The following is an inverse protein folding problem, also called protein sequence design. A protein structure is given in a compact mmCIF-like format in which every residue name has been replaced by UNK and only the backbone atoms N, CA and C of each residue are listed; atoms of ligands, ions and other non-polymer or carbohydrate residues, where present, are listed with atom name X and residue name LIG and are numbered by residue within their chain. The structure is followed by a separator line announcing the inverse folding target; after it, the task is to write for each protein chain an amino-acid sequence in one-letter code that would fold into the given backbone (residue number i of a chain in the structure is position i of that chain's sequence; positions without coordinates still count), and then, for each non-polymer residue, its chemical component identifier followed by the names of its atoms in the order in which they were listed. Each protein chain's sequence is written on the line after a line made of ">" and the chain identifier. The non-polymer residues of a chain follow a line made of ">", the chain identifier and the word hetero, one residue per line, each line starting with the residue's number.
data_IF_773044667178
#
_entry.id   IF_773044667178
#
_cell.length_a   1.000
_cell.length_b   1.000
_cell.length_c   1.000
_cell.angle_alpha   90.00
_cell.angle_beta   90.00
_cell.angle_gamma   90.00
#
_symmetry.space_group_name_H-M   'P 1'
#
loop_
_entity.id
_entity.type
_entity.pdbx_description
1 polymer ?
#
# COMPACT_ATOMS: atom_id res chain seq x y z
N UNK A 1 -16.87 24.35 3.72
CA UNK A 1 -15.62 23.62 2.87
C UNK A 1 -14.64 22.94 4.30
N UNK A 2 -15.08 21.56 4.36
CA UNK A 2 -14.04 20.85 5.02
C UNK A 2 -12.60 20.69 4.87
N UNK A 3 -11.94 21.05 5.53
CA UNK A 3 -10.50 21.11 5.47
C UNK A 3 -10.01 19.67 5.41
N UNK A 4 -9.56 19.04 3.97
CA UNK A 4 -9.30 17.35 3.30
C UNK A 4 -8.26 17.29 5.02
N UNK A 5 -8.33 15.85 5.36
CA UNK A 5 -7.56 15.44 6.58
C UNK A 5 -6.04 15.36 6.08
N UNK A 6 -5.23 15.20 6.86
CA UNK A 6 -3.56 15.43 6.73
C UNK A 6 -3.21 14.08 6.27
N UNK A 7 -2.48 13.84 4.95
CA UNK A 7 -2.23 12.80 4.70
C UNK A 7 -1.58 11.71 5.44
N UNK A 8 -0.28 12.21 6.67
CA UNK A 8 0.31 11.46 7.36
C UNK A 8 -0.81 11.19 8.23
N UNK A 9 -1.88 11.90 9.25
CA UNK A 9 -3.16 11.48 9.62
C UNK A 9 -4.00 10.43 9.29
N UNK A 10 -4.27 10.60 8.03
CA UNK A 10 -4.84 9.61 7.17
C UNK A 10 -4.27 8.29 6.94
N UNK A 11 -2.77 7.72 6.28
CA UNK A 11 -2.54 7.15 6.95
C UNK A 11 -2.17 5.99 8.33
N UNK A 12 -1.62 7.00 9.01
CA UNK A 12 -1.74 7.05 10.90
C UNK A 12 -2.75 5.79 11.03
N UNK A 13 -4.30 6.46 10.56
CA UNK A 13 -6.08 5.71 11.02
C UNK A 13 -6.04 4.59 10.48
N UNK A 14 -5.82 4.68 8.96
CA UNK A 14 -5.72 3.34 8.60
C UNK A 14 -4.71 2.02 8.82
N UNK A 15 -3.44 2.57 9.08
CA UNK A 15 -2.42 1.54 9.81
C UNK A 15 -2.90 1.16 11.08
N UNK A 16 -4.06 2.45 11.98
CA UNK A 16 -4.47 1.56 13.16
C UNK A 16 -5.57 0.32 12.96
N UNK A 17 -6.04 0.74 11.80
CA UNK A 17 -7.16 -0.09 11.86
C UNK A 17 -6.35 -1.75 11.18
N UNK A 18 -6.01 -1.41 10.19
CA UNK A 18 -5.26 -2.84 9.71
C UNK A 18 -4.06 -2.82 9.17
N UNK A 19 -2.75 -2.34 9.56
CA UNK A 19 -1.39 -1.92 8.78
C UNK A 19 -0.95 -3.12 7.48
N UNK A 20 -2.23 -3.73 6.52
CA UNK A 20 -1.81 -4.31 5.37
C UNK A 20 -3.04 -3.42 3.99
N UNK A 21 -1.89 -3.37 3.05
CA UNK A 21 -2.23 -3.00 2.11
C UNK A 21 -2.69 -4.19 0.47
N UNK A 22 -3.56 -4.13 0.28
CA UNK A 22 -4.06 -5.00 -0.85
C UNK A 22 -3.75 -3.79 -1.82
N UNK A 23 -3.07 -4.83 -3.16
CA UNK A 23 -2.31 -4.96 -4.49
C UNK A 23 -3.55 -5.47 -5.05
N UNK A 24 -3.86 -4.96 -5.58
CA UNK A 24 -4.90 -5.55 -7.14
C UNK A 24 -4.08 -5.49 -8.93
N UNK A 25 -3.15 -6.09 -8.54
CA UNK A 25 -2.41 -6.13 -9.80
C UNK A 25 -3.38 -7.01 -10.86
N UNK A 26 -4.23 -6.17 -12.47
CA UNK A 26 -4.75 -7.17 -13.01
C UNK A 26 -6.42 -6.86 -12.86
N UNK A 27 -6.64 -6.32 -11.39
CA UNK A 27 -8.29 -6.04 -11.23
C UNK A 27 -8.71 -4.94 -12.55
N UNK A 28 -10.12 -5.47 -13.21
CA UNK A 28 -10.40 -5.20 -13.82
C UNK A 28 -11.72 -4.13 -13.25
N UNK A 29 -12.23 -3.04 -13.91
CA UNK A 29 -13.35 -1.98 -13.70
C UNK A 29 -14.26 -3.02 -13.16
N UNK A 30 -14.84 -3.99 -13.61
CA UNK A 30 -16.21 -4.92 -13.62
C UNK A 30 -16.30 -5.44 -12.08
N UNK A 31 -14.56 -6.06 -12.32
CA UNK A 31 -14.42 -6.58 -10.82
C UNK A 31 -14.31 -6.19 -9.46
N UNK A 32 -13.72 -4.80 -9.90
CA UNK A 32 -13.48 -3.61 -8.51
C UNK A 32 -14.56 -3.71 -7.05
N UNK A 33 -15.87 -3.51 -7.68
CA UNK A 33 -16.97 -3.44 -6.52
C UNK A 33 -16.86 -4.70 -6.08
N UNK A 34 -16.97 -6.02 -6.24
CA UNK A 34 -17.10 -6.72 -5.44
C UNK A 34 -15.89 -7.72 -4.85
N UNK A 35 -14.48 -7.16 -5.27
CA UNK A 35 -13.22 -7.26 -4.60
C UNK A 35 -12.94 -6.44 -3.74
N UNK A 36 -13.13 -4.94 -3.57
CA UNK A 36 -13.27 -4.04 -3.03
C UNK A 36 -14.24 -4.54 -1.71
N UNK A 37 -15.77 -4.63 -1.84
CA UNK A 37 -16.43 -5.47 -0.95
C UNK A 37 -16.19 -6.65 0.27
N UNK A 38 -15.01 -7.51 -0.57
CA UNK A 38 -14.75 -8.93 -0.07
C UNK A 38 -13.26 -8.28 0.74
N UNK A 39 -12.54 -7.56 0.73
CA UNK A 39 -11.50 -6.82 1.12
C UNK A 39 -11.82 -5.93 2.60
N UNK A 40 -12.89 -5.04 2.26
CA UNK A 40 -13.04 -4.13 3.13
C UNK A 40 -14.29 -4.73 4.78
N UNK A 41 -15.05 -5.80 3.72
CA UNK A 41 -15.47 -6.59 5.08
C UNK A 41 -14.50 -7.08 5.83
N UNK A 42 -13.34 -8.01 5.32
CA UNK A 42 -12.66 -8.66 5.85
C UNK A 42 -11.63 -7.35 6.94
N UNK A 43 -11.55 -6.12 6.70
CA UNK A 43 -11.23 -5.20 7.70
C UNK A 43 -9.85 -4.22 7.32
N UNK A 44 -9.96 -4.47 5.82
CA UNK A 44 -8.72 -4.06 4.75
C UNK A 44 -9.25 -2.35 4.85
N UNK A 45 -8.33 -1.29 5.44
CA UNK A 45 -9.07 -0.06 5.03
C UNK A 45 -7.52 0.35 4.05
N UNK A 46 -6.64 -0.04 3.78
CA UNK A 46 -5.70 0.30 2.55
C UNK A 46 -5.59 -0.46 1.15
N UNK A 47 -6.20 -0.27 -0.24
CA UNK A 47 -6.04 -0.65 -1.38
C UNK A 47 -4.94 0.15 -2.75
N UNK A 48 -4.58 -0.64 -3.08
CA UNK A 48 -3.84 -0.13 -4.30
C UNK A 48 -4.34 -0.86 -5.38
N UNK A 49 -4.65 0.05 -6.21
CA UNK A 49 -4.85 -0.85 -7.91
C UNK A 49 -3.21 -0.24 -8.98
N UNK A 50 -2.81 -1.52 -8.82
CA UNK A 50 -1.10 -0.91 -9.62
C UNK A 50 -1.70 -0.43 -11.13
N UNK A 51 -0.83 0.56 -11.91
CA UNK A 51 -1.18 1.37 -13.05
C UNK A 51 -1.21 0.57 -14.34
N UNK A 52 -0.64 -0.36 -14.10
CA UNK A 52 -0.42 -1.31 -15.25
C UNK A 52 -1.12 -2.77 -14.95
N UNK A 53 -2.49 -2.15 -14.45
CA UNK A 53 -4.03 -2.96 -14.40
C UNK A 53 -4.72 -2.70 -15.64
N UNK A 54 -5.28 -3.09 -16.22
CA UNK A 54 -6.82 -2.81 -16.86
C UNK A 54 -7.78 -1.93 -16.46
N UNK A 55 -7.60 -1.10 -17.37
CA UNK A 55 -8.11 0.45 -16.71
C UNK A 55 -8.53 0.98 -15.34
N UNK A 56 -6.55 1.44 -15.21
CA UNK A 56 -6.73 1.58 -13.79
C UNK A 56 -7.71 2.05 -12.92
N UNK A 57 -7.81 3.75 -13.28
CA UNK A 57 -8.53 4.63 -12.88
C UNK A 57 -9.79 4.64 -12.50
N UNK A 58 -10.47 3.95 -13.90
CA UNK A 58 -12.03 3.63 -13.78
C UNK A 58 -12.16 2.62 -12.54
N UNK A 59 -11.23 1.41 -12.15
CA UNK A 59 -11.37 0.98 -11.23
C UNK A 59 -11.15 1.26 -9.92
N UNK A 60 -10.04 2.32 -9.92
CA UNK A 60 -10.09 3.54 -8.55
C UNK A 60 -10.97 4.18 -8.34
N UNK A 61 -11.90 5.12 -9.20
CA UNK A 61 -13.05 6.02 -9.39
C UNK A 61 -14.52 4.53 -8.70
N UNK A 62 -14.24 3.66 -8.99
CA UNK A 62 -15.28 2.62 -8.55
C UNK A 62 -15.43 2.71 -7.19
N UNK A 63 -13.86 2.13 -6.42
CA UNK A 63 -13.63 1.83 -5.21
C UNK A 63 -13.62 3.02 -4.29
N UNK A 64 -13.27 4.26 -5.06
CA UNK A 64 -13.63 5.42 -4.27
C UNK A 64 -14.78 5.62 -4.19
N UNK A 65 -15.73 5.63 -5.01
CA UNK A 65 -17.04 5.86 -5.18
C UNK A 65 -17.66 5.10 -3.94
N UNK A 66 -17.53 4.05 -3.76
CA UNK A 66 -17.97 2.97 -3.05
C UNK A 66 -17.60 2.68 -1.60
N UNK A 67 -16.78 3.26 -1.39
CA UNK A 67 -15.57 2.93 0.20
C UNK A 67 -14.93 3.71 0.51
N UNK A 68 -15.73 5.21 0.78
CA UNK A 68 -15.16 6.46 1.02
C UNK A 68 -14.49 6.85 2.37
N UNK A 69 -14.24 5.82 2.76
CA UNK A 69 -13.84 5.68 4.28
C UNK A 69 -12.61 4.78 4.05
N UNK A 70 -12.54 4.00 3.01
CA UNK A 70 -11.35 3.30 2.52
C UNK A 70 -9.86 4.29 2.08
N UNK A 71 -8.84 4.19 2.23
CA UNK A 71 -7.44 5.15 2.03
C UNK A 71 -7.21 4.04 0.74
N UNK A 72 -7.82 4.75 -0.76
CA UNK A 72 -7.42 3.73 -1.77
C UNK A 72 -6.89 5.21 -3.05
N UNK A 73 -6.19 4.17 -4.08
CA UNK A 73 -5.21 4.80 -4.82
C UNK A 73 -4.20 3.85 -5.35
N UNK A 74 -2.91 3.94 -6.18
CA UNK A 74 -2.26 3.67 -7.52
C UNK A 74 -1.13 2.58 -7.10
N UNK A 75 -0.70 1.61 -7.15
CA UNK A 75 0.65 1.30 -7.27
C UNK A 75 1.17 1.23 -8.34
N UNK A 76 2.66 1.35 -8.70
CA UNK A 76 3.40 1.18 -10.08
C UNK A 76 3.02 2.97 -10.91
N UNK A 77 2.87 3.96 -9.68
CA UNK A 77 3.47 5.01 -10.17
C UNK A 77 4.79 5.35 -10.39
N UNK A 78 4.39 5.90 -11.66
CA UNK A 78 6.31 6.27 -12.21
C UNK A 78 6.37 7.54 -12.33
N UNK A 79 5.88 8.48 -12.43
CA UNK A 79 5.83 9.58 -12.88
C UNK A 79 4.79 10.79 -12.58
N UNK A 80 5.14 12.57 -12.03
CA UNK A 80 4.19 13.18 -12.11
C UNK A 80 2.65 13.56 -12.01
N UNK A 81 2.98 13.05 -13.61
CA UNK A 81 1.68 13.22 -14.38
C UNK A 81 0.62 11.94 -13.80
N UNK A 82 1.04 10.92 -13.87
CA UNK A 82 0.39 9.70 -12.85
C UNK A 82 -0.34 9.75 -12.31
N UNK A 83 0.27 10.89 -10.82
CA UNK A 83 -0.05 10.90 -9.61
C UNK A 83 -1.58 11.88 -9.80
N UNK A 84 -1.48 13.19 -10.45
CA UNK A 84 -2.62 13.65 -11.09
C UNK A 84 -3.87 13.09 -11.42
N UNK A 85 -3.07 12.11 -12.36
CA UNK A 85 -4.52 11.12 -13.28
C UNK A 85 -5.31 10.55 -12.13
N UNK A 86 -4.51 9.88 -10.99
CA UNK A 86 -4.71 9.43 -9.95
C UNK A 86 -5.61 10.10 -8.86
N UNK A 87 -5.01 10.90 -8.78
CA UNK A 87 -5.70 12.13 -8.17
C UNK A 87 -7.10 12.57 -8.34
N UNK A 88 -7.19 12.56 -10.16
CA UNK A 88 -8.43 13.21 -10.82
C UNK A 88 -9.71 11.56 -11.19
N UNK A 89 -8.84 10.96 -10.58
CA UNK A 89 -9.77 9.29 -10.75
C UNK A 89 -10.21 9.39 -9.01
N UNK A 90 -9.54 10.14 -8.13
CA UNK A 90 -10.73 10.17 -6.50
C UNK A 90 -9.70 9.66 -5.57
N UNK A 91 -8.56 8.80 -6.10
CA UNK A 91 -7.93 8.89 -5.41
C UNK A 91 -6.40 9.08 -4.02
N UNK A 92 -6.17 8.51 -3.24
CA UNK A 92 -5.48 9.37 -1.98
C UNK A 92 -4.28 9.09 -1.86
N UNK A 93 -4.03 7.98 -2.48
CA UNK A 93 -3.09 6.59 -2.17
C UNK A 93 -1.66 6.53 -3.39
N UNK A 94 -0.80 7.28 -3.08
CA UNK A 94 0.72 6.42 -4.36
C UNK A 94 1.63 5.78 -4.09
N UNK A 95 2.06 5.03 -4.39
CA UNK A 95 2.54 3.85 -4.43
C UNK A 95 3.46 3.62 -5.41
N UNK A 96 4.97 3.34 -5.10
CA UNK A 96 5.78 3.38 -6.53
C UNK A 96 6.52 2.35 -6.25
N UNK A 97 7.49 1.98 -6.96
CA UNK A 97 8.38 0.57 -6.71
C UNK A 97 9.55 1.34 -6.65
N UNK A 98 9.77 2.12 -7.15
CA UNK A 98 11.01 3.05 -7.02
C UNK A 98 10.84 4.69 -6.22
N UNK A 99 11.97 5.09 -5.93
CA UNK A 99 12.01 6.38 -5.46
C UNK A 99 12.12 7.17 -6.39
N UNK A 100 11.35 8.32 -6.67
CA UNK A 100 11.36 8.97 -7.31
C UNK A 100 10.74 10.80 -6.92
N UNK A 101 12.08 11.39 -7.03
CA UNK A 101 11.50 13.19 -6.03
C UNK A 101 9.90 13.48 -6.53
N UNK A 102 10.14 13.48 -7.65
CA UNK A 102 9.15 14.16 -8.73
C UNK A 102 7.71 13.38 -8.31
N UNK A 103 7.55 12.15 -7.73
CA UNK A 103 6.17 11.59 -7.70
C UNK A 103 6.22 11.74 -6.28
N UNK A 104 7.13 11.84 -5.69
CA UNK A 104 6.45 12.11 -3.71
C UNK A 104 6.19 13.65 -3.95
N UNK A 105 7.10 14.55 -4.45
CA UNK A 105 6.22 16.47 -4.85
C UNK A 105 5.21 16.21 -4.73
N UNK A 106 4.93 15.20 -6.59
CA UNK A 106 3.33 15.65 -6.88
C UNK A 106 2.24 15.22 -6.21
N UNK A 107 2.91 14.37 -5.40
CA UNK A 107 1.69 13.64 -3.81
C UNK A 107 1.58 14.61 -3.05
N UNK A 108 2.66 14.85 -2.47
CA UNK A 108 2.60 15.85 -1.27
C UNK A 108 1.99 16.92 -1.58
N UNK A 109 2.08 17.63 -3.07
CA UNK A 109 1.60 19.14 -3.67
C UNK A 109 -0.07 19.00 -3.98
N UNK A 110 -0.57 17.70 -3.93
CA UNK A 110 -1.92 17.07 -3.71
C UNK A 110 -2.12 16.49 -2.98
N UNK A 111 -1.74 16.49 -1.60
CA UNK A 111 -2.04 16.06 -0.23
C UNK A 111 -2.29 14.51 -0.52
N UNK A 112 -1.29 13.59 -1.00
CA UNK A 112 -2.07 12.53 -1.15
C UNK A 112 -1.03 11.90 -0.04
N UNK A 113 -1.67 10.59 0.34
CA UNK A 113 -0.35 9.39 0.86
C UNK A 113 0.75 9.36 0.10
N UNK A 114 1.58 8.94 0.25
CA UNK A 114 2.82 8.59 -0.70
C UNK A 114 3.90 7.80 0.33
N UNK A 115 3.56 6.93 -0.53
CA UNK A 115 5.12 5.57 -0.18
C UNK A 115 5.74 5.19 -1.37
N UNK A 116 7.21 5.62 -1.92
CA UNK A 116 8.29 5.08 -2.29
C UNK A 116 8.75 4.12 -2.19
N UNK A 117 9.06 3.08 -3.21
CA UNK A 117 9.80 1.70 -2.90
C UNK A 117 11.24 1.96 -2.88
N UNK A 118 11.96 1.56 -2.15
CA UNK A 118 13.09 1.57 -1.57
C UNK A 118 13.75 0.69 -1.17
N UNK A 119 15.16 -0.17 -1.64
CA UNK A 119 16.10 -1.48 -1.51
C UNK A 119 17.19 -1.10 -0.31
N UNK A 120 17.76 0.05 -0.54
CA UNK A 120 19.25 0.50 0.30
C UNK A 120 18.35 1.69 1.12
N UNK A 121 19.58 1.65 2.28
CA UNK A 121 19.48 2.58 3.54
C UNK A 121 19.53 4.14 2.70
N UNK A 122 20.30 4.20 1.69
CA UNK A 122 20.65 5.34 0.57
C UNK A 122 19.23 6.13 0.10
N UNK A 123 18.46 5.23 -0.38
CA UNK A 123 17.29 5.39 -1.08
C UNK A 123 15.79 5.75 0.57
N UNK A 124 16.10 5.19 1.16
CA UNK A 124 15.49 5.24 2.42
C UNK A 124 15.42 6.60 2.86
N UNK A 125 16.65 6.62 3.35
CA UNK A 125 17.06 8.82 3.86
C UNK A 125 16.81 9.21 2.99
N UNK A 126 16.95 9.75 1.55
CA UNK A 126 16.42 10.30 0.93
C UNK A 126 14.92 10.50 0.55
N UNK A 127 14.25 9.12 0.36
CA UNK A 127 13.15 9.41 0.52
C UNK A 127 11.98 9.99 1.30
N UNK A 128 12.58 9.64 2.67
CA UNK A 128 12.30 10.21 4.01
C UNK A 128 12.26 11.97 4.15
N UNK A 129 13.75 12.65 3.52
CA UNK A 129 14.26 13.70 3.50
C UNK A 129 13.38 14.45 2.27
N UNK A 130 12.64 13.79 1.71
CA UNK A 130 11.44 13.78 0.61
C UNK A 130 10.17 14.60 1.08
N UNK A 131 9.79 13.40 2.36
CA UNK A 131 8.52 13.96 2.68
C UNK A 131 7.69 12.53 2.46
N UNK A 132 8.33 11.26 2.29
CA UNK A 132 7.39 10.48 2.64
C UNK A 132 6.97 10.11 3.49
N UNK A 133 5.44 9.58 3.54
CA UNK A 133 4.65 9.22 4.76
C UNK A 133 4.95 7.65 5.32
N UNK A 134 5.75 7.12 4.52
CA UNK A 134 6.60 5.76 4.12
C UNK A 134 6.93 5.06 3.39
N UNK A 135 7.88 4.01 3.61
CA UNK A 135 8.70 3.29 2.98
C UNK A 135 8.25 1.88 2.70
N UNK A 136 7.92 2.05 1.07
CA UNK A 136 8.18 0.64 0.59
C UNK A 136 9.19 -0.40 0.26
N UNK A 137 9.56 -1.49 1.39
CA UNK A 137 10.52 -2.11 0.68
C UNK A 137 10.57 -3.43 -0.01
N UNK A 138 11.14 -3.09 -0.97
CA UNK A 138 10.58 -3.83 -2.69
C UNK A 138 11.78 -3.78 -3.00
N UNK A 139 11.89 -4.83 -4.19
CA UNK A 139 11.22 -6.33 -3.52
C UNK A 139 11.89 -7.32 -2.19
N UNK A 140 10.96 -7.10 -1.60
CA UNK A 140 10.94 -8.14 -0.07
C UNK A 140 11.84 -9.41 -0.37
N UNK A 141 11.63 -10.28 -1.55
CA UNK A 141 12.53 -11.21 -1.54
C UNK A 141 13.85 -10.87 -1.79
N UNK A 142 14.30 -9.64 -1.70
CA UNK A 142 16.11 -9.42 -1.61
C UNK A 142 16.05 -8.73 -0.51
N UNK A 143 14.92 -8.60 0.55
CA UNK A 143 14.80 -7.76 1.66
C UNK A 143 14.37 -8.52 2.53
N UNK A 144 15.24 -9.56 3.12
CA UNK A 144 15.15 -10.67 4.09
C UNK A 144 14.48 -9.89 5.59
N UNK A 145 13.86 -10.32 6.43
CA UNK A 145 13.89 -9.78 8.12
C UNK A 145 15.29 -9.43 9.00
N UNK A 146 16.80 -9.98 8.71
CA UNK A 146 17.68 -9.62 8.80
C UNK A 146 17.75 -7.90 8.88
N UNK A 147 17.81 -7.97 6.94
CA UNK A 147 17.67 -6.51 6.28
C UNK A 147 16.95 -5.49 7.33
N UNK A 148 15.22 -5.72 7.31
CA UNK A 148 14.63 -5.28 7.98
C UNK A 148 14.88 -4.26 9.17
N UNK A 149 15.58 -5.30 9.89
CA UNK A 149 15.99 -4.89 11.48
C UNK A 149 17.33 -4.17 11.31
N UNK A 150 18.16 -4.30 10.54
CA UNK A 150 19.34 -3.65 10.08
C UNK A 150 18.49 -2.49 9.56
N UNK A 151 17.80 -2.29 9.18
CA UNK A 151 17.08 -1.01 8.33
C UNK A 151 16.57 -0.07 10.04
N UNK A 152 16.19 -0.64 10.62
CA UNK A 152 14.81 0.07 11.47
C UNK A 152 15.84 0.47 12.64
N UNK A 153 17.30 0.14 12.77
CA UNK A 153 18.20 0.52 13.62
C UNK A 153 18.72 1.34 12.89
N UNK A 154 18.49 2.05 11.99
CA UNK A 154 19.20 3.65 11.69
C UNK A 154 18.07 4.06 11.20
N UNK A 155 16.87 3.73 10.96
CA UNK A 155 16.00 4.81 10.20
C UNK A 155 15.14 5.15 11.34
N UNK A 156 14.49 6.65 11.66
CA UNK A 156 13.62 6.68 12.43
C UNK A 156 12.48 5.72 12.84
N UNK A 157 12.42 6.16 14.02
CA UNK A 157 11.64 5.15 14.61
C UNK A 157 9.64 5.09 14.24
N UNK A 158 9.80 6.66 13.72
CA UNK A 158 8.48 6.77 12.92
C UNK A 158 8.20 6.85 11.82
N UNK A 159 9.18 6.10 11.02
CA UNK A 159 9.14 5.46 9.65
C UNK A 159 7.97 4.36 9.57
N UNK A 160 7.18 4.17 9.12
CA UNK A 160 6.43 3.02 8.53
C UNK A 160 7.56 2.46 7.29
N UNK A 161 7.75 1.04 7.76
CA UNK A 161 8.85 0.04 7.00
C UNK A 161 7.72 -1.00 6.72
N UNK A 162 7.17 -1.33 5.27
CA UNK A 162 6.20 -1.95 4.64
C UNK A 162 6.73 -3.02 3.79
N UNK A 163 7.25 -3.72 3.78
CA UNK A 163 7.92 -5.38 2.76
C UNK A 163 6.68 -5.70 1.89
N UNK A 164 7.17 -5.59 1.01
CA UNK A 164 5.91 -6.10 -0.64
C UNK A 164 6.23 -6.56 -1.33
N UNK A 165 5.96 -7.74 -1.55
CA UNK A 165 6.76 -9.02 -2.79
C UNK A 165 6.96 -10.44 -1.96
N UNK A 166 6.52 -11.36 -2.29
CA UNK A 166 6.67 -12.70 -1.36
C UNK A 166 5.77 -12.68 0.11
N UNK A 167 5.36 -11.87 0.04
CA UNK A 167 4.39 -11.97 1.34
C UNK A 167 3.35 -12.81 1.75
N UNK A 168 3.57 -14.00 2.79
CA UNK A 168 2.36 -14.54 2.92
C UNK A 168 2.01 -14.51 4.67
N UNK A 169 0.82 -15.45 4.83
CA UNK A 169 0.49 -15.79 6.26
C UNK A 169 1.46 -16.40 7.25
N UNK A 170 2.46 -16.90 6.73
CA UNK A 170 3.43 -17.58 7.10
C UNK A 170 5.02 -16.94 7.79
N UNK A 171 5.03 -16.46 6.71
CA UNK A 171 6.36 -15.57 6.93
C UNK A 171 6.38 -14.30 7.01
N UNK A 172 4.95 -13.31 7.94
CA UNK A 172 4.60 -12.18 8.48
C UNK A 172 5.16 -11.95 9.79
N UNK A 173 5.54 -12.95 10.78
CA UNK A 173 5.72 -12.81 11.60
C UNK A 173 6.93 -12.60 12.23
N UNK A 174 7.53 -13.41 11.41
CA UNK A 174 9.60 -12.93 11.03
C UNK A 174 9.80 -11.34 10.44
N UNK A 175 9.07 -10.59 9.90
CA UNK A 175 9.04 -9.40 9.22
C UNK A 175 8.68 -8.31 10.03
N UNK A 176 7.47 -8.72 11.08
CA UNK A 176 7.18 -8.20 12.00
C UNK A 176 7.62 -7.95 13.41
N UNK A 177 8.52 -9.01 14.11
CA UNK A 177 9.74 -8.90 14.65
C UNK A 177 11.16 -8.56 14.22
N UNK A 178 11.07 -8.10 12.67
CA UNK A 178 12.43 -7.37 12.20
C UNK A 178 12.07 -6.13 12.87
N UNK A 179 10.75 -5.61 12.57
CA UNK A 179 10.26 -4.00 12.75
C UNK A 179 9.60 -3.58 12.04
N UNK A 180 9.04 -4.41 10.86
CA UNK A 180 7.92 -4.26 9.91
C UNK A 180 6.67 -3.28 10.64
N UNK A 181 6.17 -2.41 10.01
CA UNK A 181 4.89 -1.51 10.60
C UNK A 181 3.45 -2.36 9.95
N UNK A 182 3.75 -3.19 8.93
CA UNK A 182 2.71 -3.57 8.15
C UNK A 182 3.53 -3.90 6.80
N UNK A 183 2.12 -4.35 5.87
CA UNK A 183 2.80 -5.22 4.53
C UNK A 183 1.98 -4.76 3.50
N UNK A 184 2.20 -4.43 2.22
CA UNK A 184 1.98 -4.71 0.94
C UNK A 184 1.76 -6.13 0.23
N UNK A 185 0.42 -6.83 0.31
CA UNK A 185 -0.17 -7.72 -0.12
C UNK A 185 -0.72 -8.34 -1.84
N UNK A 186 0.57 -9.06 -2.04
CA UNK A 186 0.23 -9.07 -3.83
C UNK A 186 -0.86 -10.67 -4.11
N UNK A 187 0.32 -11.24 -4.65
CA UNK A 187 -0.10 -12.36 -5.50
C UNK A 187 -0.87 -13.05 -4.90
N UNK A 188 -0.28 -13.54 -3.16
CA UNK A 188 -1.10 -13.97 -2.23
C UNK A 188 -2.20 -13.86 -1.97
N UNK A 189 -2.55 -12.63 -1.65
CA UNK A 189 -3.89 -12.42 -1.97
C UNK A 189 -4.81 -12.23 -2.73
N UNK A 190 -4.64 -11.45 -3.76
CA UNK A 190 -5.48 -10.97 -5.17
C UNK A 190 -4.66 -11.50 -6.15
N UNK A 191 -5.17 -12.48 -7.34
CA UNK A 191 -4.52 -12.66 -8.52
C UNK A 191 -6.13 -12.67 -9.48
N UNK A 192 -5.46 -11.94 -10.78
CA UNK A 192 -6.55 -12.28 -11.95
C UNK A 192 -7.24 -13.17 -11.52
N UNK A 193 -8.73 -13.29 -11.90
CA UNK A 193 -9.73 -14.64 -12.06
C UNK A 193 -9.72 -15.08 -10.60
N UNK A 194 -9.48 -14.92 -9.28
CA UNK A 194 -9.80 -15.23 -7.93
C UNK A 194 -11.27 -14.62 -7.85
N UNK A 195 -12.09 -15.27 -7.37
CA UNK A 195 -13.47 -14.88 -7.03
C UNK A 195 -13.74 -14.22 -5.70
N UNK A 196 -14.56 -12.89 -5.99
CA UNK A 196 -14.55 -12.28 -4.68
C UNK A 196 -14.55 -13.09 -3.05
N UNK A 197 -15.18 -14.44 -3.10
CA UNK A 197 -15.10 -15.13 -1.63
C UNK A 197 -13.75 -16.24 -1.78
N UNK A 198 -13.10 -16.19 -2.81
CA UNK A 198 -11.86 -16.63 -2.66
C UNK A 198 -10.43 -15.59 -2.11
N UNK A 199 -11.36 -14.28 -2.13
CA UNK A 199 -10.55 -13.15 -2.17
C UNK A 199 -10.30 -12.92 -0.41
N UNK A 200 -11.71 -13.08 -0.13
CA UNK A 200 -11.97 -12.47 1.15
C UNK A 200 -11.15 -13.65 2.16
N UNK A 201 -11.38 -14.85 1.48
CA UNK A 201 -10.47 -16.37 2.43
C UNK A 201 -9.30 -15.87 2.74
N UNK A 202 -8.58 -15.41 1.61
CA UNK A 202 -6.96 -15.29 1.51
C UNK A 202 -6.81 -14.27 2.74
N UNK A 203 -7.56 -12.92 2.09
CA UNK A 203 -8.27 -11.30 3.38
C UNK A 203 -8.47 -11.81 4.96
N UNK A 204 -9.06 -12.59 5.10
CA UNK A 204 -9.03 -13.26 6.83
C UNK A 204 -7.89 -14.02 7.02
N UNK A 205 -7.16 -14.59 5.99
CA UNK A 205 -6.41 -15.25 6.73
C UNK A 205 -4.59 -14.68 6.58
N UNK A 206 -4.55 -13.22 6.18
CA UNK A 206 -3.58 -12.71 6.45
C UNK A 206 -3.98 -11.62 7.76
N UNK A 207 -5.58 -11.53 7.59
CA UNK A 207 -5.84 -10.35 9.01
C UNK A 207 -5.78 -11.70 10.31
N UNK A 208 -5.80 -12.87 10.25
CA UNK A 208 -5.89 -13.41 11.20
C UNK A 208 -4.24 -13.93 11.89
N UNK A 209 -3.32 -13.87 11.02
CA UNK A 209 -1.72 -14.11 10.79
C UNK A 209 -1.37 -13.03 11.39
N UNK A 210 -1.84 -11.77 10.76
CA UNK A 210 -1.65 -10.27 11.85
C UNK A 210 -1.83 -10.25 12.60
N UNK A 211 -3.16 -10.70 13.51
CA UNK A 211 -3.31 -11.15 14.82
C UNK A 211 -3.21 -11.59 15.52
N UNK A 212 -2.38 -12.47 15.12
CA UNK A 212 -1.62 -14.10 15.96
C UNK A 212 -0.08 -13.44 15.78
N UNK A 213 0.55 -12.69 15.46
CA UNK A 213 1.81 -11.85 15.73
C UNK A 213 2.20 -11.57 16.53
N UNK A 214 3.43 -11.05 17.34
CA UNK A 214 3.93 -10.01 18.06
C UNK A 214 3.58 -8.67 17.79
#
# INVERSE_FOLDING_TARGET
>A
MTVPPNPAHTLAQAMAQLPLIAILRGLTPAEAPAIGEALVSSGFAIIEVPLNSPEPLHSITALTQQFPQTLIGAGTVLNAQQVKDVHAAGGRLVVAPNFNPAVVAQALALNMVVLPGVATPTEAFAALDAGAHGLKLFPAEMISPATVKALRAVLPKSAALMPVGGITPDNMAAYRTAGASGFGLGSALYAPGRSAAQVQEMAQAFVRAWQASP
#
